data_IF_822494137717
#
_entry.id   IF_822494137717
#
_cell.length_a   1.000
_cell.length_b   1.000
_cell.length_c   1.000
_cell.angle_alpha   90.00
_cell.angle_beta   90.00
_cell.angle_gamma   90.00
#
_symmetry.space_group_name_H-M   'P 1'
#
loop_
_entity.id
_entity.type
_entity.pdbx_description
1 polymer ?
#
# COMPACT_ATOMS: atom_id res chain seq x y z
N UNK A 1 -30.69 -18.56 26.41
CA UNK A 1 -30.24 -18.04 24.65
C UNK A 1 -30.77 -16.72 24.31
N UNK A 2 -30.06 -15.61 24.24
CA UNK A 2 -30.11 -14.59 22.97
C UNK A 2 -30.38 -14.90 21.74
N UNK A 3 -31.45 -15.16 21.25
CA UNK A 3 -31.83 -14.97 19.51
C UNK A 3 -30.87 -14.69 18.85
N UNK A 4 -30.23 -14.60 18.51
CA UNK A 4 -29.11 -13.80 17.27
C UNK A 4 -29.85 -13.73 16.44
N UNK A 5 -30.55 -12.45 15.78
CA UNK A 5 -31.17 -12.29 14.29
C UNK A 5 -30.40 -12.50 13.87
N UNK A 6 -31.10 -12.41 12.50
CA UNK A 6 -30.92 -12.91 11.03
C UNK A 6 -30.46 -12.16 10.60
N UNK A 7 -29.38 -11.58 10.07
CA UNK A 7 -29.41 -10.37 9.50
C UNK A 7 -30.08 -10.04 7.48
N UNK A 8 -31.35 -11.03 7.72
CA UNK A 8 -31.82 -11.07 6.50
C UNK A 8 -33.78 -10.39 6.96
N UNK A 9 -33.90 -10.38 8.46
CA UNK A 9 -34.91 -9.65 9.07
C UNK A 9 -34.61 -8.29 8.75
N UNK A 10 -35.64 -7.90 7.22
CA UNK A 10 -36.21 -6.85 7.18
C UNK A 10 -36.80 -5.85 8.32
N UNK A 11 -36.14 -5.21 8.71
CA UNK A 11 -36.35 -4.35 9.84
C UNK A 11 -36.94 -3.07 8.73
N UNK A 12 -38.26 -3.01 8.82
CA UNK A 12 -39.03 -1.91 7.98
C UNK A 12 -39.12 -1.03 8.62
N UNK A 13 -37.80 0.12 8.44
CA UNK A 13 -37.78 1.45 8.82
C UNK A 13 -38.84 2.64 8.05
N UNK A 14 -39.42 2.82 8.87
CA UNK A 14 -41.03 4.30 8.38
C UNK A 14 -39.96 4.90 7.54
N UNK A 15 -40.39 5.12 6.13
CA UNK A 15 -40.21 6.21 5.00
C UNK A 15 -40.59 7.46 5.69
N UNK A 16 -39.66 8.51 5.80
CA UNK A 16 -40.38 9.91 5.95
C UNK A 16 -40.16 10.46 4.31
N UNK A 17 -41.17 11.06 4.11
CA UNK A 17 -41.68 11.26 2.52
C UNK A 17 -41.42 12.95 2.76
N UNK A 18 -40.82 13.22 4.14
CA UNK A 18 -40.52 14.89 4.30
C UNK A 18 -39.05 14.83 5.10
N UNK A 19 -37.85 15.78 4.22
CA UNK A 19 -36.85 16.20 4.74
C UNK A 19 -37.50 17.41 5.41
N UNK A 20 -36.63 17.39 6.86
CA UNK A 20 -36.95 18.57 8.27
C UNK A 20 -36.22 20.14 7.51
N UNK A 21 -36.68 21.03 7.43
CA UNK A 21 -36.57 22.02 6.98
C UNK A 21 -34.77 22.52 7.26
N UNK A 22 -34.01 22.58 6.32
CA UNK A 22 -32.31 23.02 7.01
C UNK A 22 -31.55 21.74 6.17
N UNK A 23 -32.01 20.01 6.18
CA UNK A 23 -31.55 19.36 5.91
C UNK A 23 -31.50 19.40 4.15
N UNK A 24 -30.48 19.04 3.78
CA UNK A 24 -29.78 18.40 2.10
C UNK A 24 -29.76 17.35 2.04
N UNK A 25 -30.38 16.44 0.83
CA UNK A 25 -30.52 15.54 0.39
C UNK A 25 -29.15 15.36 -0.29
N UNK A 26 -27.86 14.72 -0.41
CA UNK A 26 -26.97 14.61 -0.84
C UNK A 26 -26.84 13.08 -1.04
N UNK A 27 -26.94 13.37 -3.21
CA UNK A 27 -26.94 12.22 -3.96
C UNK A 27 -25.28 11.26 -3.54
N UNK A 28 -26.23 10.28 -3.41
CA UNK A 28 -24.42 9.28 -3.31
C UNK A 28 -24.38 8.86 -4.70
N UNK A 29 -23.24 9.47 -5.27
CA UNK A 29 -23.05 8.57 -6.38
C UNK A 29 -22.41 7.51 -5.92
N UNK A 30 -22.67 6.44 -6.80
CA UNK A 30 -21.64 4.98 -6.89
C UNK A 30 -20.42 5.15 -7.54
N UNK A 31 -19.90 6.28 -6.99
CA UNK A 31 -18.36 6.66 -7.77
C UNK A 31 -17.09 6.40 -6.50
N UNK A 32 -17.41 5.12 -6.13
CA UNK A 32 -16.36 4.78 -5.34
C UNK A 32 -16.14 3.65 -5.59
N UNK A 33 -14.50 4.30 -6.34
CA UNK A 33 -13.61 3.42 -7.34
C UNK A 33 -13.21 2.48 -5.91
N UNK A 34 -12.11 1.44 -6.03
CA UNK A 34 -12.13 0.62 -5.41
C UNK A 34 -11.75 0.59 -3.91
N UNK A 35 -12.15 0.09 -3.21
CA UNK A 35 -11.87 -0.07 -1.75
C UNK A 35 -10.31 -0.62 -1.68
N UNK A 36 -10.13 -0.01 -0.69
CA UNK A 36 -7.88 -0.15 0.21
C UNK A 36 -8.41 -0.96 0.98
N UNK A 37 -7.30 -2.14 1.07
CA UNK A 37 -6.91 -3.26 1.47
C UNK A 37 -5.67 -3.00 2.22
N UNK A 38 -5.29 -2.88 3.60
CA UNK A 38 -4.46 -2.51 4.45
C UNK A 38 -3.62 -3.50 5.04
N UNK A 39 -2.41 -4.22 4.05
CA UNK A 39 -1.56 -5.26 4.78
C UNK A 39 -0.42 -4.09 5.63
N UNK A 40 -0.27 -4.21 7.68
CA UNK A 40 0.83 -3.39 7.75
C UNK A 40 2.16 -4.36 8.70
N UNK A 41 3.52 -3.63 8.10
CA UNK A 41 4.49 -4.07 8.94
C UNK A 41 4.63 -5.20 8.87
N UNK A 42 4.92 -5.88 7.09
CA UNK A 42 5.39 -6.87 6.97
C UNK A 42 6.98 -6.96 7.21
N UNK A 43 7.27 -7.88 7.64
CA UNK A 43 8.89 -8.49 7.52
C UNK A 43 9.16 -8.56 5.91
N UNK A 44 10.26 -7.85 5.60
CA UNK A 44 10.95 -8.55 4.65
C UNK A 44 12.18 -8.97 3.88
N UNK A 45 12.89 -8.37 5.31
CA UNK A 45 14.20 -8.45 5.21
C UNK A 45 14.72 -8.45 6.89
N UNK A 46 15.33 -9.09 7.40
CA UNK A 46 16.54 -8.57 8.71
C UNK A 46 17.86 -8.37 8.14
N UNK A 47 18.31 -7.39 8.63
CA UNK A 47 19.98 -7.01 8.64
C UNK A 47 20.86 -6.41 10.01
N UNK A 48 21.56 -7.54 10.45
CA UNK A 48 22.53 -7.10 11.37
C UNK A 48 21.60 -6.80 12.77
N UNK A 49 20.64 -7.46 12.91
CA UNK A 49 19.14 -7.46 14.01
C UNK A 49 18.47 -5.84 13.77
N UNK A 50 18.36 -5.19 12.39
CA UNK A 50 17.34 -4.51 12.18
C UNK A 50 16.03 -5.33 11.35
N UNK A 51 14.90 -5.35 11.51
CA UNK A 51 14.12 -5.79 10.64
C UNK A 51 13.36 -5.18 9.92
N UNK A 52 13.28 -4.98 8.41
CA UNK A 52 13.13 -4.06 7.82
C UNK A 52 11.32 -4.46 7.07
N UNK A 53 10.58 -3.34 7.54
CA UNK A 53 9.24 -3.97 6.88
C UNK A 53 8.32 -3.19 5.63
N UNK A 54 7.33 -3.36 5.33
CA UNK A 54 6.87 -3.30 4.16
C UNK A 54 5.37 -2.84 4.04
N UNK A 55 4.80 -1.89 4.20
CA UNK A 55 3.30 -1.66 3.80
C UNK A 55 2.67 -1.63 2.92
N UNK A 56 1.95 -2.76 2.80
CA UNK A 56 1.10 -3.14 1.48
C UNK A 56 -0.20 -2.61 1.70
N UNK A 57 -0.77 -1.76 0.68
CA UNK A 57 -1.96 -2.00 0.09
C UNK A 57 -2.31 -1.94 -1.30
N UNK A 58 -3.39 -3.02 -0.99
CA UNK A 58 -3.95 -3.03 -2.54
C UNK A 58 -6.04 -2.38 -2.68
N UNK A 59 -5.97 -2.43 -4.13
CA UNK A 59 -7.56 -2.28 -4.44
C UNK A 59 -7.96 -3.51 -3.97
N UNK A 60 -9.33 -3.39 -3.67
CA UNK A 60 -10.54 -4.59 -3.62
C UNK A 60 -11.47 -4.25 -3.79
N UNK A 61 -12.16 -5.30 -4.63
CA UNK A 61 -13.63 -4.91 -5.17
C UNK A 61 -14.53 -6.48 -4.20
N UNK A 62 -15.61 -6.41 -3.77
CA UNK A 62 -16.12 -7.46 -3.02
C UNK A 62 -16.19 -8.78 -4.07
N UNK A 63 -15.86 -9.93 -3.80
CA UNK A 63 -16.22 -10.63 -4.27
C UNK A 63 -15.74 -11.32 -5.55
N UNK A 64 -14.55 -10.50 -5.50
CA UNK A 64 -13.51 -10.73 -7.56
C UNK A 64 -11.96 -10.78 -6.69
N UNK A 65 -10.90 -11.91 -6.99
CA UNK A 65 -9.73 -12.10 -7.06
C UNK A 65 -9.12 -11.86 -8.17
N UNK A 66 -8.64 -10.56 -8.24
CA UNK A 66 -7.98 -9.50 -9.46
C UNK A 66 -6.59 -9.18 -8.53
N UNK A 67 -5.56 -9.27 -9.57
CA UNK A 67 -4.17 -8.96 -9.52
C UNK A 67 -3.98 -7.51 -9.91
N UNK A 68 -3.56 -6.78 -8.92
CA UNK A 68 -3.36 -5.67 -9.22
C UNK A 68 -1.40 -4.98 -9.78
N UNK A 69 -1.42 -4.40 -10.72
CA UNK A 69 -0.07 -3.59 -11.09
C UNK A 69 0.52 -2.93 -9.70
N UNK A 70 1.67 -3.00 -9.51
CA UNK A 70 2.36 -2.68 -8.34
C UNK A 70 3.28 -1.19 -8.13
N UNK A 71 2.96 -0.42 -7.93
CA UNK A 71 4.06 0.60 -7.18
C UNK A 71 4.64 0.69 -5.90
N UNK A 72 5.68 0.52 -6.09
CA UNK A 72 7.43 0.00 -4.64
C UNK A 72 7.22 1.75 -4.42
N UNK A 73 6.83 1.99 -3.53
CA UNK A 73 6.91 3.83 -3.49
C UNK A 73 8.32 3.72 -2.69
N UNK A 74 8.91 4.98 -2.45
CA UNK A 74 10.41 4.72 -1.38
C UNK A 74 10.25 6.61 -0.67
N UNK A 75 9.53 6.37 0.78
CA UNK A 75 9.80 7.53 0.89
C UNK A 75 10.98 8.53 0.98
N UNK A 76 11.14 9.79 0.72
CA UNK A 76 12.20 10.72 1.32
C UNK A 76 12.03 10.64 2.41
N UNK A 77 13.40 10.42 3.09
CA UNK A 77 14.01 11.00 4.65
C UNK A 77 15.10 11.25 5.22
N UNK A 78 15.51 11.66 3.81
CA UNK A 78 17.13 12.31 3.73
C UNK A 78 17.81 10.93 4.21
N UNK A 79 17.45 9.87 3.81
CA UNK A 79 18.09 8.73 4.31
C UNK A 79 17.78 8.56 5.63
N UNK A 80 17.51 9.33 6.50
CA UNK A 80 17.36 9.05 8.02
C UNK A 80 16.26 7.87 7.99
N UNK A 81 15.89 7.87 9.55
CA UNK A 81 14.74 6.99 9.75
C UNK A 81 13.32 7.47 9.17
N UNK A 82 12.35 6.52 8.26
CA UNK A 82 11.26 6.66 7.63
C UNK A 82 10.20 6.38 8.51
N UNK A 83 9.17 7.62 8.60
CA UNK A 83 7.90 7.19 8.86
C UNK A 83 6.92 6.79 7.68
N UNK A 84 7.20 4.88 7.26
CA UNK A 84 6.30 4.61 6.51
C UNK A 84 4.66 4.86 6.89
N UNK A 85 4.07 5.18 7.50
CA UNK A 85 2.44 5.47 7.95
C UNK A 85 1.91 6.89 7.56
N UNK A 86 3.06 7.84 7.12
CA UNK A 86 2.91 9.13 6.64
C UNK A 86 2.26 9.27 5.34
N UNK A 87 2.31 8.30 4.62
CA UNK A 87 2.17 8.46 3.18
C UNK A 87 0.85 7.80 2.83
N UNK A 88 0.43 6.93 4.08
CA UNK A 88 -0.47 6.15 4.00
C UNK A 88 -1.90 6.66 3.28
N UNK A 89 -2.48 7.85 3.75
CA UNK A 89 -3.52 8.23 2.87
C UNK A 89 -3.62 8.95 1.23
N UNK A 90 -1.85 9.38 1.24
CA UNK A 90 -1.99 9.46 -0.42
C UNK A 90 -2.04 8.52 -1.25
N UNK A 91 -1.20 7.42 -0.76
CA UNK A 91 -0.81 6.40 -1.51
C UNK A 91 -2.37 5.65 -1.49
N UNK A 92 -3.13 5.62 -0.60
CA UNK A 92 -4.94 5.36 -0.79
C UNK A 92 -5.37 5.77 -1.81
N UNK A 93 -5.35 6.82 -2.34
CA UNK A 93 -5.52 7.59 -3.79
C UNK A 93 -5.06 6.55 -5.02
N UNK A 94 -4.17 6.21 -4.77
CA UNK A 94 -3.60 5.55 -5.71
C UNK A 94 -3.94 3.99 -5.67
N UNK A 95 -5.04 3.82 -4.94
CA UNK A 95 -5.60 1.80 -4.67
C UNK A 95 -7.30 2.81 -5.34
N UNK A 96 -7.52 3.63 -4.99
CA UNK A 96 -8.48 3.83 -5.71
C UNK A 96 -8.55 3.85 -7.31
N UNK A 97 -7.12 3.81 -7.77
CA UNK A 97 -6.97 4.09 -9.10
C UNK A 97 -7.18 2.72 -9.95
N UNK A 98 -6.72 1.56 -8.98
CA UNK A 98 -6.52 0.32 -9.77
C UNK A 98 -4.85 -0.04 -9.23
N UNK A 99 -4.48 0.59 -8.81
CA UNK A 99 -2.55 0.47 -8.30
C UNK A 99 -2.58 -0.40 -7.21
N UNK A 100 -1.80 -1.44 -6.54
CA UNK A 100 -1.67 -1.70 -5.72
C UNK A 100 0.02 -1.32 -4.90
N UNK A 101 0.28 -0.71 -4.00
CA UNK A 101 1.44 0.23 -3.29
C UNK A 101 1.90 -0.87 -2.35
N UNK A 102 3.14 -0.73 -2.39
CA UNK A 102 4.35 -1.42 -1.16
C UNK A 102 4.79 0.11 -0.40
N UNK A 103 5.17 0.58 0.15
CA UNK A 103 5.83 1.61 0.72
C UNK A 103 6.63 1.06 2.10
N UNK A 104 7.81 0.78 1.30
CA UNK A 104 9.46 -0.24 1.62
C UNK A 104 10.59 1.05 2.69
N UNK A 105 10.29 0.33 3.92
CA UNK A 105 11.31 0.69 4.80
C UNK A 105 13.05 0.19 4.17
N UNK A 106 13.77 1.46 4.08
CA UNK A 106 15.30 1.11 3.76
C UNK A 106 16.05 1.20 5.43
N UNK A 107 17.17 0.72 5.17
CA UNK A 107 18.16 1.08 6.78
C UNK A 107 18.20 2.81 6.45
N UNK A 108 18.92 3.05 7.56
CA UNK A 108 19.28 4.85 7.78
C UNK A 108 20.70 4.81 7.49
N UNK A 109 21.17 5.68 7.15
CA UNK A 109 22.62 5.84 6.70
C UNK A 109 23.58 5.77 8.17
N UNK A 110 22.63 6.05 9.02
CA UNK A 110 23.46 6.12 10.76
C UNK A 110 23.25 4.75 10.97
N UNK A 111 22.53 3.50 10.03
CA UNK A 111 23.10 2.20 10.56
C UNK A 111 24.04 1.63 9.41
N UNK A 112 23.85 1.95 8.12
CA UNK A 112 24.25 1.01 7.07
C UNK A 112 24.68 2.33 5.83
N UNK A 113 25.62 2.76 5.76
CA UNK A 113 26.23 4.10 4.40
C UNK A 113 25.45 3.77 3.08
N UNK A 114 25.23 4.64 2.05
CA UNK A 114 25.59 4.01 0.77
C UNK A 114 26.20 2.81 0.17
N UNK A 115 26.14 1.87 -0.39
CA UNK A 115 24.80 1.63 -1.23
C UNK A 115 23.39 0.83 -0.60
N UNK A 116 23.03 0.63 0.96
CA UNK A 116 22.35 -0.30 1.66
C UNK A 116 20.97 0.35 1.16
N UNK A 117 20.86 1.51 1.51
CA UNK A 117 19.25 1.54 0.94
C UNK A 117 18.70 1.71 -0.15
N UNK A 118 19.24 1.33 -1.14
CA UNK A 118 19.25 0.74 -2.61
C UNK A 118 19.24 -0.64 -2.62
N UNK A 119 19.99 -0.97 -2.20
CA UNK A 119 19.81 -2.76 -1.66
C UNK A 119 18.51 -3.12 -0.85
N UNK A 120 18.61 -2.26 -0.31
CA UNK A 120 17.09 -2.89 1.12
C UNK A 120 15.75 -2.31 -0.21
N UNK A 121 15.79 -1.38 -1.13
CA UNK A 121 14.73 -1.28 -2.04
C UNK A 121 14.96 -2.68 -3.11
N UNK A 122 16.06 -2.98 -3.51
CA UNK A 122 15.74 -3.98 -4.39
C UNK A 122 15.57 -5.09 -3.67
N UNK A 123 16.12 -5.73 -2.78
CA UNK A 123 15.71 -6.56 -1.28
C UNK A 123 13.90 -6.92 -1.54
N UNK A 124 13.71 -5.29 -1.09
CA UNK A 124 11.92 -5.62 -1.11
C UNK A 124 11.69 -5.86 -2.38
N UNK A 125 11.76 -5.53 -3.45
CA UNK A 125 11.49 -6.10 -4.80
C UNK A 125 11.54 -7.53 -5.32
N UNK A 126 12.38 -7.86 -4.68
CA UNK A 126 12.49 -9.17 -4.67
C UNK A 126 11.83 -10.25 -4.06
N UNK A 127 11.41 -9.79 -3.03
CA UNK A 127 10.44 -10.14 -1.83
C UNK A 127 9.19 -9.83 -2.30
N UNK A 128 8.61 -8.87 -3.08
CA UNK A 128 7.45 -8.87 -3.46
C UNK A 128 6.96 -9.53 -4.51
N UNK A 129 8.29 -9.86 -5.56
CA UNK A 129 7.94 -10.66 -6.68
C UNK A 129 7.81 -12.15 -6.59
N UNK A 130 8.20 -12.51 -5.52
CA UNK A 130 8.26 -13.74 -4.50
C UNK A 130 6.69 -14.32 -4.08
N UNK A 131 6.57 -13.12 -3.25
CA UNK A 131 5.31 -12.82 -2.58
C UNK A 131 4.04 -12.63 -2.78
N UNK A 132 3.97 -11.18 -3.48
CA UNK A 132 3.18 -10.11 -4.06
C UNK A 132 1.54 -11.10 -4.42
N UNK A 133 1.94 -12.38 -5.17
CA UNK A 133 0.53 -13.00 -5.38
C UNK A 133 -0.10 -12.82 -3.89
N UNK A 134 0.39 -13.42 -2.41
CA UNK A 134 -0.56 -13.35 -1.76
C UNK A 134 -1.42 -12.04 -1.08
N UNK A 135 -1.22 -11.00 -1.66
CA UNK A 135 -1.53 -9.44 -1.88
C UNK A 135 -2.17 -9.06 -3.11
N UNK A 136 -2.58 -9.70 -3.92
CA UNK A 136 -3.42 -10.00 -5.01
C UNK A 136 -2.40 -8.93 -6.16
N UNK A 137 -1.31 -8.98 -5.79
CA UNK A 137 -0.09 -8.12 -6.60
C UNK A 137 0.06 -9.05 -8.13
N UNK A 138 -0.32 -8.10 -9.18
CA UNK A 138 0.98 -8.87 -10.38
C UNK A 138 2.34 -8.28 -10.27
N UNK A 139 2.67 -9.39 -9.98
CA UNK A 139 4.19 -9.64 -10.28
C UNK A 139 4.61 -9.39 -11.12
N UNK A 140 4.38 -9.85 -12.52
CA UNK A 140 4.99 -8.98 -13.76
C UNK A 140 5.08 -7.09 -14.14
N UNK A 141 3.81 -6.57 -13.37
CA UNK A 141 3.84 -5.40 -13.32
C UNK A 141 4.45 -4.41 -12.32
N UNK A 142 5.54 -3.89 -12.09
CA UNK A 142 6.02 -3.19 -11.15
C UNK A 142 6.89 -2.14 -11.60
N UNK A 143 6.28 -0.85 -11.41
CA UNK A 143 7.13 0.13 -11.22
C UNK A 143 7.57 0.85 -9.95
N UNK A 144 8.61 1.65 -9.71
CA UNK A 144 9.21 1.75 -8.78
C UNK A 144 8.55 3.34 -8.86
N UNK A 145 8.91 4.21 -7.76
CA UNK A 145 8.32 5.54 -7.23
C UNK A 145 9.00 6.00 -6.11
N UNK A 146 9.34 7.18 -5.87
CA UNK A 146 10.05 8.00 -5.00
C UNK A 146 9.97 9.07 -4.43
N UNK A 147 10.12 9.96 -3.91
CA UNK A 147 10.51 11.55 -3.88
C UNK A 147 11.70 11.70 -2.74
N UNK A 148 12.57 12.84 -3.25
CA UNK A 148 13.66 13.36 -2.47
C UNK A 148 14.87 11.80 -2.77
N UNK A 149 15.02 11.95 -1.06
CA UNK A 149 16.16 10.48 -1.20
C UNK A 149 15.79 9.17 -1.72
N UNK A 150 14.66 8.91 -1.16
CA UNK A 150 13.61 7.64 -1.53
C UNK A 150 13.36 7.48 -3.27
N UNK A 151 13.55 9.00 -4.09
CA UNK A 151 13.57 8.62 -5.46
C UNK A 151 14.97 8.58 -5.47
N UNK A 152 16.04 8.77 -5.02
CA UNK A 152 17.51 8.52 -5.75
C UNK A 152 17.67 7.40 -5.51
N UNK A 153 16.95 6.74 -4.25
CA UNK A 153 17.03 5.11 -4.09
C UNK A 153 16.36 4.26 -5.24
N UNK A 154 15.03 4.59 -5.37
CA UNK A 154 14.38 3.97 -6.16
C UNK A 154 14.56 3.80 -8.19
N UNK A 155 15.24 5.17 -8.39
CA UNK A 155 16.00 5.58 -9.27
C UNK A 155 17.44 4.40 -9.65
N UNK A 156 18.01 4.34 -8.79
CA UNK A 156 19.23 3.92 -8.55
C UNK A 156 18.74 2.31 -8.86
N UNK A 157 17.79 1.46 -8.01
CA UNK A 157 17.61 0.50 -7.83
C UNK A 157 16.69 -0.28 -9.35
N UNK A 158 15.74 0.90 -9.75
CA UNK A 158 15.44 0.71 -11.03
C UNK A 158 16.54 0.86 -12.61
N UNK A 159 17.99 1.34 -12.51
CA UNK A 159 18.06 1.36 -13.52
C UNK A 159 19.49 0.59 -13.19
N UNK A 160 19.67 -0.19 -11.96
CA UNK A 160 20.70 -0.81 -11.90
C UNK A 160 20.41 -2.70 -11.70
N UNK A 161 19.64 -2.72 -12.27
CA UNK A 161 18.69 -3.85 -12.18
C UNK A 161 19.54 -4.95 -12.05
N UNK A 162 20.44 -5.67 -12.75
CA UNK A 162 21.13 -7.34 -12.96
C UNK A 162 22.58 -6.76 -12.22
N UNK A 163 23.24 -5.43 -12.02
CA UNK A 163 24.67 -4.86 -11.62
C UNK A 163 24.79 -5.72 -10.21
N UNK A 164 25.71 -6.97 -10.24
CA UNK A 164 26.02 -7.77 -8.56
C UNK A 164 26.45 -6.81 -7.44
N UNK A 165 26.90 -5.85 -7.83
CA UNK A 165 27.42 -4.48 -7.09
C UNK A 165 26.29 -3.84 -6.28
N UNK A 166 25.07 -4.06 -6.90
CA UNK A 166 23.96 -2.95 -6.22
C UNK A 166 23.24 -3.49 -6.21
#
# INVERSE_FOLDING_TARGET
>A
MKKILSPMEKIHFPESEELPEGVKEIEVKDTFGYCTELYPDIEYAEHSGKKLHIQIMTPTVFGQDLKWPLIVYVQGSSWHKQNLFQSLPTMARMCERGYAIAIVEHRESELAPFPAQVIDVKTAIRFLRLNGRNYHIDTDKIALWGDSSGAHSALIAGITGDTKYL
#
